data_IF_501070975944
#
_entry.id   IF_501070975944
#
_cell.length_a   1.000
_cell.length_b   1.000
_cell.length_c   1.000
_cell.angle_alpha   90.00
_cell.angle_beta   90.00
_cell.angle_gamma   90.00
#
_symmetry.space_group_name_H-M   'P 1'
#
loop_
_entity.id
_entity.type
_entity.pdbx_description
1 polymer ?
#
# COMPACT_ATOMS: atom_id res chain seq x y z
N UNK A 1 -28.34 3.69 0.19
CA UNK A 1 -26.94 2.76 0.07
C UNK A 1 -27.15 1.59 1.01
N UNK A 2 -28.00 0.20 1.03
CA UNK A 2 -28.56 -0.67 1.71
C UNK A 2 -27.95 -2.13 2.32
N UNK A 3 -26.52 -1.71 0.98
CA UNK A 3 -25.46 -3.18 1.29
C UNK A 3 -24.18 -2.76 1.86
N UNK A 4 -24.17 -0.91 1.50
CA UNK A 4 -22.79 -0.25 2.23
C UNK A 4 -22.87 -0.05 4.00
N UNK A 5 -21.86 -0.82 4.84
CA UNK A 5 -21.67 -0.86 5.65
C UNK A 5 -20.25 -0.47 6.30
N UNK A 6 -19.79 0.54 7.25
CA UNK A 6 -18.61 0.28 7.96
C UNK A 6 -17.88 -0.58 8.99
N UNK A 7 -18.28 -2.06 8.84
CA UNK A 7 -17.82 -2.62 9.38
C UNK A 7 -18.16 -4.37 8.15
N UNK A 8 -17.14 -5.35 8.24
CA UNK A 8 -17.81 -6.09 7.61
C UNK A 8 -18.62 -7.11 8.37
N UNK A 9 -18.45 -7.29 9.85
CA UNK A 9 -19.75 -7.82 10.74
C UNK A 9 -20.89 -7.49 10.42
N UNK A 10 -21.19 -5.99 10.09
CA UNK A 10 -22.73 -5.60 9.32
C UNK A 10 -23.13 -6.17 8.48
N UNK A 11 -22.73 -6.61 7.79
CA UNK A 11 -23.03 -7.14 5.93
C UNK A 11 -24.17 -7.60 6.29
N UNK A 12 -25.14 -7.37 5.75
CA UNK A 12 -26.43 -7.41 5.69
C UNK A 12 -26.87 -9.36 4.83
N UNK A 13 -25.94 -9.91 4.68
CA UNK A 13 -25.41 -11.27 3.95
C UNK A 13 -24.51 -11.98 3.79
N UNK A 14 -24.45 -13.29 3.33
CA UNK A 14 -23.07 -13.60 3.03
C UNK A 14 -22.23 -13.62 1.80
N UNK A 15 -22.94 -12.73 0.79
CA UNK A 15 -22.64 -12.54 -0.52
C UNK A 15 -21.54 -11.46 -0.27
N UNK A 16 -20.01 -12.25 -0.06
CA UNK A 16 -18.89 -11.10 0.04
C UNK A 16 -17.22 -11.55 -0.41
N UNK A 17 -17.11 -10.96 -1.23
CA UNK A 17 -15.93 -11.31 -1.81
C UNK A 17 -14.90 -11.49 -0.84
N UNK A 18 -14.18 -12.71 -1.07
CA UNK A 18 -12.97 -13.13 -0.38
C UNK A 18 -11.79 -12.31 -0.81
N UNK A 19 -10.78 -11.76 0.07
CA UNK A 19 -10.02 -11.16 -0.47
C UNK A 19 -8.40 -12.25 -1.09
N UNK A 20 -7.62 -11.75 -2.36
CA UNK A 20 -7.02 -13.00 -3.04
C UNK A 20 -5.63 -12.28 -2.97
N UNK A 21 -4.60 -12.98 -2.63
CA UNK A 21 -3.00 -12.81 -3.61
C UNK A 21 -2.74 -13.46 -5.10
N UNK A 22 -2.13 -12.85 -6.05
CA UNK A 22 -2.07 -13.66 -7.12
C UNK A 22 0.03 -14.29 -7.15
N UNK A 23 -0.03 -15.51 -6.51
CA UNK A 23 1.15 -16.29 -6.76
C UNK A 23 1.66 -16.36 -8.40
N UNK A 24 3.06 -17.18 -8.00
CA UNK A 24 3.87 -16.93 -9.23
C UNK A 24 3.44 -17.72 -10.70
N UNK A 25 2.80 -18.91 -9.79
CA UNK A 25 1.49 -19.32 -11.67
C UNK A 25 0.58 -19.07 -11.39
N UNK A 26 0.28 -17.60 -11.59
CA UNK A 26 -1.28 -17.04 -11.44
C UNK A 26 -2.38 -17.32 -10.90
N UNK A 27 -2.26 -18.63 -10.52
CA UNK A 27 -3.04 -19.01 -9.09
C UNK A 27 -3.22 -17.96 -8.01
N UNK A 28 -4.72 -17.82 -7.85
CA UNK A 28 -5.49 -17.30 -6.53
C UNK A 28 -5.16 -17.80 -4.70
N UNK A 29 -4.53 -17.18 -4.26
CA UNK A 29 -4.20 -17.75 -2.70
C UNK A 29 -5.31 -16.87 -2.18
N UNK A 30 -6.25 -16.91 -1.52
CA UNK A 30 -7.09 -16.52 -0.40
C UNK A 30 -6.68 -16.09 1.04
N UNK A 31 -6.40 -15.07 1.02
CA UNK A 31 -5.94 -14.28 2.01
C UNK A 31 -6.98 -14.05 3.13
N UNK A 32 -6.79 -13.94 4.46
CA UNK A 32 -7.42 -13.63 5.96
C UNK A 32 -8.13 -12.45 5.00
N UNK A 33 -9.25 -11.77 5.52
CA UNK A 33 -9.92 -10.64 5.68
C UNK A 33 -9.56 -9.86 6.58
N UNK A 34 -9.43 -8.42 6.48
CA UNK A 34 -8.62 -7.65 7.11
C UNK A 34 -9.53 -6.93 7.87
N UNK A 35 -9.38 -7.52 9.34
CA UNK A 35 -10.16 -6.31 10.65
C UNK A 35 -9.97 -5.28 10.91
N UNK A 36 -8.70 -4.65 10.35
CA UNK A 36 -8.36 -3.72 10.94
C UNK A 36 -8.77 -2.33 10.67
N UNK A 37 -10.18 -2.07 9.48
CA UNK A 37 -11.25 -1.13 9.05
C UNK A 37 -12.45 -1.25 9.89
N UNK A 38 -12.40 -1.36 10.68
CA UNK A 38 -14.16 -1.88 11.20
C UNK A 38 -14.07 -0.10 12.50
N UNK A 39 -15.37 -0.28 12.62
CA UNK A 39 -16.30 1.13 13.26
C UNK A 39 -14.97 1.30 14.99
N UNK A 40 -14.59 0.43 15.46
CA UNK A 40 -13.61 0.47 16.65
C UNK A 40 -12.45 0.29 16.68
N UNK A 41 -11.82 0.81 15.34
CA UNK A 41 -10.39 0.30 15.12
C UNK A 41 -10.09 2.05 14.69
N UNK A 42 -8.64 1.91 14.85
CA UNK A 42 -7.81 3.72 14.45
C UNK A 42 -7.82 3.58 12.63
N UNK A 43 -8.09 2.53 12.05
CA UNK A 43 -7.83 2.76 10.26
C UNK A 43 -9.55 3.01 10.10
N UNK A 44 -10.70 2.19 10.44
CA UNK A 44 -11.89 2.59 10.75
C UNK A 44 -12.24 3.72 9.48
N UNK A 45 -11.94 4.85 10.17
CA UNK A 45 -11.94 5.96 8.51
C UNK A 45 -11.46 6.12 7.41
N UNK A 46 -10.17 5.26 7.35
CA UNK A 46 -9.58 5.12 6.40
C UNK A 46 -9.79 4.80 5.13
N UNK A 47 -10.22 3.52 5.86
CA UNK A 47 -10.64 2.49 4.77
C UNK A 47 -11.69 0.90 5.04
N UNK A 48 -12.70 1.48 6.17
CA UNK A 48 -13.50 0.65 6.63
C UNK A 48 -14.86 0.30 5.95
N UNK A 49 -14.63 1.11 4.66
CA UNK A 49 -16.51 0.89 4.02
C UNK A 49 -16.74 -0.40 3.16
N UNK A 50 -17.30 -1.24 3.78
CA UNK A 50 -17.36 -2.14 2.63
C UNK A 50 -19.15 -2.28 1.37
N UNK A 51 -19.05 -1.93 0.64
CA UNK A 51 -19.82 -1.69 -0.49
C UNK A 51 -20.38 -2.84 -1.54
N UNK A 52 -20.81 -2.66 -2.54
CA UNK A 52 -21.13 -3.11 -4.20
C UNK A 52 -20.83 -1.96 -5.14
N UNK A 53 -20.83 -2.22 -5.93
CA UNK A 53 -20.77 -1.34 -7.25
C UNK A 53 -22.28 -0.83 -7.38
N UNK A 54 -23.36 -1.33 -7.09
CA UNK A 54 -24.95 -0.79 -7.18
C UNK A 54 -25.12 0.93 -6.15
N UNK A 55 -24.40 0.38 -5.05
CA UNK A 55 -24.22 1.37 -4.18
C UNK A 55 -23.90 2.09 -4.56
N UNK A 56 -22.22 1.70 -4.44
CA UNK A 56 -21.34 2.88 -4.68
C UNK A 56 -21.79 3.85 -6.23
N UNK A 57 -22.32 3.43 -6.87
CA UNK A 57 -23.03 3.93 -8.07
C UNK A 57 -23.90 4.84 -7.82
N UNK A 58 -25.12 4.65 -6.53
CA UNK A 58 -26.07 5.53 -5.59
C UNK A 58 -25.20 6.59 -5.31
N UNK A 59 -23.95 6.35 -4.77
CA UNK A 59 -23.00 7.38 -4.10
C UNK A 59 -22.67 8.27 -4.97
N UNK A 60 -21.96 7.44 -6.23
CA UNK A 60 -21.46 8.45 -7.15
C UNK A 60 -22.53 9.63 -7.84
N UNK A 61 -23.61 9.00 -7.92
CA UNK A 61 -25.10 9.74 -8.44
C UNK A 61 -25.05 11.09 -7.38
N UNK A 62 -25.07 10.40 -6.53
CA UNK A 62 -25.38 11.61 -5.09
C UNK A 62 -24.29 12.91 -5.44
N UNK A 63 -23.02 12.17 -5.70
CA UNK A 63 -21.90 13.63 -5.20
C UNK A 63 -22.16 14.04 -6.23
N UNK A 64 -22.49 13.52 -7.79
CA UNK A 64 -22.10 14.65 -9.05
C UNK A 64 -23.63 15.38 -9.05
N UNK A 65 -24.42 15.09 -8.19
CA UNK A 65 -25.88 15.97 -8.50
C UNK A 65 -25.42 17.13 -7.29
N UNK A 66 -24.35 17.01 -6.37
CA UNK A 66 -24.47 18.02 -5.53
C UNK A 66 -22.81 18.43 -5.71
N UNK A 67 -22.20 18.47 -7.22
CA UNK A 67 -21.50 19.05 -7.32
C UNK A 67 -22.08 20.09 -8.46
N UNK A 68 -22.95 19.98 -8.88
CA UNK A 68 -24.50 20.89 -9.58
C UNK A 68 -25.31 21.56 -8.98
N UNK A 69 -25.40 21.01 -8.09
CA UNK A 69 -26.79 21.87 -7.61
C UNK A 69 -27.18 22.20 -6.04
N UNK A 70 -27.37 23.10 -5.57
CA UNK A 70 -27.46 23.78 -4.57
C UNK A 70 -29.18 24.42 -4.38
N UNK A 71 -29.80 23.70 -3.41
CA UNK A 71 -29.57 23.12 -1.61
C UNK A 71 -29.10 21.63 -2.34
N UNK A 72 -28.43 20.63 -1.56
CA UNK A 72 -28.21 19.28 -1.88
C UNK A 72 -28.46 18.47 -0.47
N UNK A 73 -28.66 17.15 -1.00
CA UNK A 73 -28.65 16.71 0.47
C UNK A 73 -27.05 16.19 1.19
N UNK A 74 -25.92 16.12 -0.06
CA UNK A 74 -24.44 16.25 0.68
C UNK A 74 -24.32 18.13 1.17
N UNK A 75 -23.85 18.24 1.62
CA UNK A 75 -23.41 19.58 2.18
C UNK A 75 -21.90 19.90 1.67
N UNK A 76 -21.28 20.88 1.48
CA UNK A 76 -20.05 21.45 1.17
C UNK A 76 -19.29 20.59 -0.27
N UNK A 77 -20.04 19.84 -0.82
CA UNK A 77 -19.60 18.67 -2.16
C UNK A 77 -18.38 19.86 -2.75
N UNK A 78 -18.82 21.08 -3.80
CA UNK A 78 -17.73 21.63 -4.00
C UNK A 78 -16.69 22.10 -3.60
N UNK A 79 -16.67 22.47 -1.75
CA UNK A 79 -15.85 22.59 -1.45
C UNK A 79 -14.80 21.58 -1.00
N UNK A 80 -15.45 20.25 -0.87
CA UNK A 80 -14.90 19.13 -0.73
C UNK A 80 -13.91 18.50 -2.46
N UNK A 81 -14.53 18.55 -3.06
CA UNK A 81 -13.78 17.75 -4.74
C UNK A 81 -13.31 19.18 -4.84
N UNK A 82 -13.19 20.24 -4.11
CA UNK A 82 -12.26 21.57 -4.96
C UNK A 82 -10.70 20.99 -4.74
N UNK A 83 -9.71 22.14 -5.65
CA UNK A 83 -8.17 22.15 -5.38
C UNK A 83 -7.68 22.49 -4.00
N UNK A 84 -7.06 21.81 -3.15
CA UNK A 84 -6.65 22.27 -2.12
C UNK A 84 -5.45 22.23 -1.92
N UNK A 85 -4.59 21.02 -2.42
CA UNK A 85 -3.20 20.85 -2.54
C UNK A 85 -2.56 20.19 -4.27
N UNK A 86 -1.23 20.46 -4.05
CA UNK A 86 -0.84 19.93 -5.71
C UNK A 86 -0.67 18.50 -5.13
N UNK A 87 -0.72 17.19 -5.77
CA UNK A 87 -0.16 15.98 -5.99
C UNK A 87 0.84 16.44 -6.10
N UNK A 88 1.39 16.39 -7.24
CA UNK A 88 2.24 17.00 -8.60
C UNK A 88 2.52 18.08 -8.97
N UNK A 89 3.06 19.03 -9.56
CA UNK A 89 3.21 19.96 -10.29
C UNK A 89 4.08 19.56 -11.90
N UNK A 90 4.45 18.12 -11.89
CA UNK A 90 5.17 17.55 -13.23
C UNK A 90 3.94 17.22 -13.93
N UNK A 91 2.79 17.28 -13.91
CA UNK A 91 1.89 16.54 -14.91
C UNK A 91 1.42 17.19 -15.93
N UNK A 92 0.98 16.93 -17.32
CA UNK A 92 0.53 17.32 -18.34
C UNK A 92 -0.64 18.89 -17.87
N UNK A 93 -1.43 18.14 -17.24
CA UNK A 93 -2.85 18.65 -16.46
C UNK A 93 -2.66 19.15 -15.11
N UNK A 94 -3.68 19.57 -14.83
CA UNK A 94 -4.29 19.66 -12.92
C UNK A 94 -4.01 18.28 -12.63
N UNK A 95 -3.60 18.57 -11.18
CA UNK A 95 -2.63 17.17 -10.15
C UNK A 95 -2.83 17.93 -9.42
N UNK A 96 -4.22 17.42 -8.43
CA UNK A 96 -4.42 18.31 -7.30
C UNK A 96 -5.35 17.08 -6.13
N UNK A 97 -5.34 17.94 -4.57
CA UNK A 97 -5.69 16.48 -4.07
C UNK A 97 -7.51 17.38 -3.38
N UNK A 98 -7.90 17.20 -3.25
CA UNK A 98 -9.20 17.72 -2.74
C UNK A 98 -9.35 17.26 -1.25
N UNK A 99 -10.45 16.82 -0.47
CA UNK A 99 -10.88 16.44 0.73
C UNK A 99 -11.23 15.22 0.80
N UNK A 100 -10.44 14.39 0.28
CA UNK A 100 -10.89 13.06 -0.15
C UNK A 100 -10.59 12.65 -1.86
N UNK A 101 -10.84 13.31 -2.57
CA UNK A 101 -10.58 13.25 -4.30
C UNK A 101 -9.35 14.14 -4.67
N UNK A 102 -7.81 12.93 -5.53
CA UNK A 102 -7.61 12.97 -6.17
C UNK A 102 -8.46 14.03 -7.65
N UNK A 103 -7.74 14.30 -7.99
CA UNK A 103 -8.48 15.43 -8.71
C UNK A 103 -7.15 15.51 -10.20
N UNK A 104 -7.69 14.85 -11.61
CA UNK A 104 -6.72 14.91 -12.57
C UNK A 104 -7.29 15.63 -14.15
N UNK A 105 -6.58 16.34 -14.96
CA UNK A 105 -7.28 16.76 -15.86
C UNK A 105 -6.61 15.69 -17.18
N UNK A 106 -7.38 15.07 -17.24
CA UNK A 106 -6.97 14.12 -18.74
C UNK A 106 -6.67 15.13 -19.93
N UNK A 107 -5.91 14.56 -20.96
CA UNK A 107 -4.82 13.62 -20.42
C UNK A 107 -3.68 14.31 -19.06
N UNK A 108 -3.69 12.91 -18.41
CA UNK A 108 -2.69 12.96 -17.19
C UNK A 108 -1.66 11.91 -16.78
N UNK A 109 -0.32 12.48 -16.83
CA UNK A 109 0.80 11.15 -16.08
C UNK A 109 0.33 10.80 -15.06
N UNK A 110 -0.65 11.10 -14.15
CA UNK A 110 -0.37 10.92 -12.85
C UNK A 110 -2.08 10.23 -12.39
N UNK A 111 -2.95 9.72 -13.83
CA UNK A 111 -4.20 9.36 -13.25
C UNK A 111 -3.86 7.77 -12.84
N UNK A 112 -4.89 7.86 -11.41
CA UNK A 112 -4.16 6.01 -11.32
C UNK A 112 -2.97 6.48 -10.04
N UNK A 113 -2.68 7.69 -10.09
CA UNK A 113 -1.32 7.66 -8.51
C UNK A 113 -1.58 6.79 -7.48
N UNK A 114 -2.84 7.13 -7.02
CA UNK A 114 -3.15 6.46 -6.00
C UNK A 114 -3.59 4.88 -5.76
N UNK A 115 -3.64 3.93 -7.00
CA UNK A 115 -3.32 2.75 -6.91
C UNK A 115 -1.93 1.89 -7.24
N UNK A 116 -2.11 0.67 -7.41
CA UNK A 116 -1.08 -0.25 -7.49
C UNK A 116 0.12 0.22 -8.90
N UNK A 117 -0.71 0.78 -9.72
CA UNK A 117 -0.39 1.08 -11.01
C UNK A 117 0.63 2.65 -11.00
N UNK A 118 0.47 3.11 -10.21
CA UNK A 118 1.02 4.57 -9.40
C UNK A 118 1.01 5.42 -10.85
N UNK A 119 1.89 6.17 -11.21
CA UNK A 119 1.59 7.01 -11.95
C UNK A 119 1.83 6.52 -13.59
N UNK A 120 0.88 7.27 -14.64
CA UNK A 120 1.08 6.55 -15.97
C UNK A 120 1.62 7.43 -16.92
N UNK A 121 3.15 7.51 -16.84
CA UNK A 121 3.61 8.36 -17.71
C UNK A 121 3.87 8.17 -18.75
N UNK A 122 3.83 6.55 -19.74
CA UNK A 122 3.77 5.82 -20.87
C UNK A 122 2.97 5.70 -21.42
N UNK A 123 1.79 5.32 -20.45
CA UNK A 123 0.10 5.18 -21.24
C UNK A 123 -0.78 6.55 -20.68
N UNK A 124 -0.18 7.79 -21.30
CA UNK A 124 -1.71 8.86 -20.50
C UNK A 124 -2.97 8.55 -22.15
N UNK A 125 -3.95 8.47 -21.81
CA UNK A 125 -5.08 8.36 -22.30
C UNK A 125 -5.10 10.01 -22.76
N UNK A 126 -6.34 10.22 -23.99
CA UNK A 126 -6.27 11.34 -24.25
C UNK A 126 -5.69 11.92 -25.01
N UNK A 127 -4.13 11.95 -24.89
CA UNK A 127 -2.95 12.40 -25.32
C UNK A 127 -3.45 13.64 -26.34
N UNK A 128 -4.68 13.35 -27.56
CA UNK A 128 -4.61 14.21 -28.41
C UNK A 128 -6.40 14.50 -28.28
N UNK A 129 -6.92 14.05 -27.25
CA UNK A 129 -8.25 14.31 -27.15
C UNK A 129 -9.12 15.87 -25.96
N UNK A 130 -9.74 16.44 -26.02
CA UNK A 130 -10.31 17.60 -25.41
C UNK A 130 -9.89 17.43 -23.90
N UNK A 131 -9.10 17.86 -23.20
CA UNK A 131 -8.90 17.70 -21.44
C UNK A 131 -10.53 17.76 -21.00
N UNK A 132 -10.60 16.62 -20.02
CA UNK A 132 -11.14 16.76 -18.82
C UNK A 132 -11.01 16.11 -17.42
N UNK A 133 -11.56 16.62 -16.93
CA UNK A 133 -11.77 16.60 -15.08
C UNK A 133 -11.96 15.29 -15.14
N UNK A 134 -11.35 14.63 -13.75
CA UNK A 134 -11.58 13.38 -13.35
C UNK A 134 -11.47 13.77 -12.24
N UNK A 135 -12.17 13.08 -10.84
CA UNK A 135 -12.17 13.55 -9.56
C UNK A 135 -12.00 11.66 -9.81
N UNK A 136 -10.84 11.52 -8.74
CA UNK A 136 -11.10 9.58 -8.45
C UNK A 136 -9.95 9.41 -6.84
N UNK A 137 -10.78 8.41 -6.54
CA UNK A 137 -9.80 8.08 -4.94
C UNK A 137 -9.77 6.34 -5.91
N UNK A 138 -8.74 5.03 -5.99
CA UNK A 138 -8.58 4.26 -5.67
C UNK A 138 -8.11 3.59 -4.25
N UNK A 139 -8.52 2.82 -3.65
CA UNK A 139 -8.01 2.25 -2.25
C UNK A 139 -7.80 0.77 -2.55
N UNK A 140 -6.54 0.53 -1.80
CA UNK A 140 -6.35 -0.96 -1.84
C UNK A 140 -6.09 -1.30 -0.14
N UNK A 141 -6.66 -2.51 0.05
CA UNK A 141 -6.44 -3.15 1.31
C UNK A 141 -6.30 -4.59 1.21
N UNK A 142 -5.61 -5.60 1.72
CA UNK A 142 -5.27 -6.80 1.64
C UNK A 142 -6.31 -7.89 0.70
N UNK A 143 -6.06 -7.94 -0.56
CA UNK A 143 -6.46 -8.93 -1.38
C UNK A 143 -7.83 -8.08 -2.12
N UNK A 144 -8.00 -6.68 -1.84
CA UNK A 144 -8.86 -5.72 -2.34
C UNK A 144 -8.50 -4.47 -2.71
N UNK A 145 -8.84 -4.28 -4.29
CA UNK A 145 -8.30 -3.11 -4.85
C UNK A 145 -9.90 -2.47 -5.27
N UNK A 146 -9.89 -1.09 -5.26
CA UNK A 146 -10.79 -0.27 -5.86
C UNK A 146 -10.80 0.88 -6.90
N UNK A 147 -11.61 1.35 -7.91
CA UNK A 147 -11.24 2.55 -8.58
C UNK A 147 -12.79 3.24 -8.67
N UNK A 148 -12.59 4.28 -8.32
CA UNK A 148 -13.90 5.12 -8.35
C UNK A 148 -13.56 7.16 -8.65
N UNK A 149 -14.44 6.64 -10.21
CA UNK A 149 -14.00 8.20 -10.77
C UNK A 149 -15.02 8.47 -11.20
N UNK A 150 -15.47 10.00 -10.92
CA UNK A 150 -16.23 10.92 -11.21
C UNK A 150 -15.96 12.03 -12.44
N UNK A 151 -16.82 12.08 -13.40
CA UNK A 151 -16.78 12.97 -14.34
C UNK A 151 -17.69 14.04 -14.49
N UNK A 152 -17.29 15.42 -13.59
CA UNK A 152 -18.59 16.51 -13.41
C UNK A 152 -18.74 16.69 -14.70
N UNK A 153 -18.69 17.06 -15.94
CA UNK A 153 -19.16 17.87 -16.73
C UNK A 153 -20.13 17.02 -17.38
N UNK A 154 -19.98 16.10 -18.14
CA UNK A 154 -20.68 14.65 -18.72
C UNK A 154 -22.06 13.90 -17.27
N UNK A 155 -21.65 14.36 -15.86
CA UNK A 155 -22.43 13.36 -14.70
C UNK A 155 -22.22 11.91 -15.04
N UNK A 156 -20.91 11.81 -15.51
CA UNK A 156 -20.80 9.99 -15.20
C UNK A 156 -19.75 9.66 -14.26
N UNK A 157 -20.16 8.68 -13.91
CA UNK A 157 -19.03 7.74 -13.25
C UNK A 157 -18.71 6.59 -13.71
N UNK A 158 -17.55 6.50 -12.78
CA UNK A 158 -17.08 4.32 -13.34
C UNK A 158 -16.47 3.92 -11.56
N UNK A 159 -17.40 3.02 -11.67
CA UNK A 159 -16.81 2.08 -10.09
C UNK A 159 -16.26 0.58 -10.46
N UNK A 160 -14.99 0.45 -10.28
CA UNK A 160 -14.60 -0.69 -10.50
C UNK A 160 -13.97 -1.49 -8.99
N UNK A 161 -14.93 -2.52 -8.58
CA UNK A 161 -13.84 -2.89 -6.91
C UNK A 161 -13.12 -4.56 -7.62
N UNK A 162 -11.92 -5.10 -6.75
CA UNK A 162 -11.28 -6.01 -6.99
C UNK A 162 -11.03 -7.04 -5.83
N UNK A 163 -11.08 -8.39 -5.92
CA UNK A 163 -10.48 -8.83 -5.10
C UNK A 163 -9.62 -9.77 -5.04
N UNK A 164 -8.51 -9.33 -5.83
CA UNK A 164 -6.97 -9.87 -5.85
C UNK A 164 -5.95 -8.78 -5.74
N UNK A 165 -5.24 -8.93 -5.16
CA UNK A 165 -3.76 -7.99 -6.06
C UNK A 165 -2.64 -8.53 -6.19
N UNK A 166 -1.24 -8.35 -6.49
CA UNK A 166 -0.41 -8.98 -6.60
C UNK A 166 0.61 -8.72 -7.64
N UNK A 167 -0.17 -8.40 -8.85
CA UNK A 167 0.50 -8.13 -10.22
C UNK A 167 -0.13 -6.97 -10.82
N UNK A 168 -0.25 -5.68 -10.25
CA UNK A 168 -0.77 -4.37 -10.31
C UNK A 168 -2.49 -4.35 -9.72
N UNK A 169 -2.77 -3.14 -10.00
CA UNK A 169 -4.48 -2.82 -10.00
C UNK A 169 -5.54 -2.92 -11.35
N UNK A 170 -6.20 -4.13 -11.63
CA UNK A 170 -6.66 -4.45 -12.31
C UNK A 170 -8.10 -3.52 -12.29
N UNK A 171 -8.83 -2.78 -11.39
CA UNK A 171 -10.36 -1.84 -11.32
C UNK A 171 -8.91 -0.71 -11.99
N UNK A 172 -8.42 -0.02 -11.47
CA UNK A 172 -7.82 1.08 -11.51
C UNK A 172 -7.39 0.98 -13.83
N UNK A 173 -7.26 -0.04 -13.89
CA UNK A 173 -6.91 -0.49 -15.42
C UNK A 173 -8.18 -0.52 -16.13
N UNK A 174 -8.95 -1.37 -15.31
CA UNK A 174 -10.38 -1.08 -16.04
C UNK A 174 -11.08 0.23 -15.90
N UNK A 175 -11.02 1.07 -14.95
CA UNK A 175 -11.63 2.34 -15.23
C UNK A 175 -11.44 3.29 -16.38
N UNK A 176 -9.97 3.24 -16.67
CA UNK A 176 -9.18 3.91 -17.51
C UNK A 176 -9.80 3.76 -18.97
N UNK A 177 -9.57 2.13 -19.16
CA UNK A 177 -9.90 1.16 -20.25
C UNK A 177 -11.58 1.59 -20.41
N UNK A 178 -12.70 1.91 -19.21
CA UNK A 178 -14.05 2.24 -19.64
C UNK A 178 -14.04 4.28 -19.67
N UNK A 179 -13.09 4.60 -19.10
CA UNK A 179 -13.20 5.84 -19.45
C UNK A 179 -12.76 6.48 -20.54
N UNK A 180 -11.78 5.42 -21.27
CA UNK A 180 -11.31 5.51 -23.08
C UNK A 180 -12.22 4.97 -23.96
N UNK A 181 -13.56 4.26 -23.42
CA UNK A 181 -14.43 4.01 -24.40
C UNK A 181 -15.68 4.79 -24.11
N UNK A 182 -15.40 5.36 -23.29
CA UNK A 182 -17.06 6.61 -22.68
C UNK A 182 -16.98 8.22 -23.98
N UNK A 183 -15.70 8.46 -23.73
CA UNK A 183 -15.30 9.48 -24.18
C UNK A 183 -14.44 9.34 -25.43
N UNK A 184 -14.62 8.32 -25.99
CA UNK A 184 -13.36 7.83 -27.04
C UNK A 184 -12.33 9.04 -27.19
N UNK A 185 -11.40 8.68 -26.06
CA UNK A 185 -10.12 9.35 -25.94
C UNK A 185 -9.04 8.90 -26.79
N UNK A 186 -8.21 9.58 -27.59
CA UNK A 186 -7.30 9.51 -28.50
C UNK A 186 -5.89 9.75 -28.21
N UNK A 187 -4.98 9.01 -29.11
CA UNK A 187 -4.96 7.73 -29.37
C UNK A 187 -5.33 6.51 -28.43
N UNK A 188 -6.12 5.58 -28.95
CA UNK A 188 -6.77 4.31 -27.81
C UNK A 188 -5.27 3.56 -27.70
N UNK A 189 -5.06 3.25 -25.81
CA UNK A 189 -4.30 2.87 -25.49
C UNK A 189 -4.98 1.32 -25.27
N UNK A 190 -4.08 0.51 -25.48
CA UNK A 190 -4.68 -1.28 -25.45
C UNK A 190 -4.67 -1.52 -24.30
N UNK A 191 -5.31 -1.43 -23.25
CA UNK A 191 -5.20 -2.13 -21.68
C UNK A 191 -4.77 -3.10 -21.11
N UNK A 192 -4.76 -4.37 -21.91
CA UNK A 192 -4.95 -5.68 -21.97
C UNK A 192 -3.40 -5.84 -22.30
N UNK A 193 -2.65 -5.02 -23.47
CA UNK A 193 -1.32 -5.07 -23.42
C UNK A 193 -0.35 -4.39 -22.48
N UNK A 194 -0.79 -2.83 -21.77
CA UNK A 194 -0.36 -2.30 -20.64
C UNK A 194 -0.40 -3.16 -19.19
N UNK A 195 -1.40 -3.59 -19.25
CA UNK A 195 -2.03 -4.27 -17.71
C UNK A 195 -0.91 -5.93 -17.91
N UNK A 196 -0.23 -6.39 -19.22
CA UNK A 196 0.65 -7.33 -18.77
C UNK A 196 2.10 -7.13 -18.77
N UNK A 197 2.40 -5.77 -19.08
CA UNK A 197 4.02 -4.96 -19.53
C UNK A 197 3.64 -5.03 -17.82
N UNK A 198 2.72 -4.31 -17.18
CA UNK A 198 2.86 -3.52 -15.58
C UNK A 198 2.81 -4.89 -14.58
N UNK A 199 2.36 -5.87 -14.93
CA UNK A 199 2.25 -7.16 -14.51
C UNK A 199 3.50 -8.15 -14.21
N UNK A 200 4.11 -7.95 -15.65
CA UNK A 200 5.66 -8.41 -15.40
C UNK A 200 6.78 -7.18 -14.69
N UNK A 201 6.39 -6.09 -14.95
CA UNK A 201 7.28 -5.40 -13.85
C UNK A 201 7.51 -5.55 -12.30
N UNK A 202 5.85 -5.45 -12.04
CA UNK A 202 5.36 -5.94 -10.89
C UNK A 202 5.71 -7.56 -9.93
N UNK A 203 5.82 -8.47 -11.41
CA UNK A 203 6.43 -9.77 -10.34
C UNK A 203 8.41 -9.83 -10.65
N UNK A 204 8.41 -8.70 -11.50
CA UNK A 204 9.92 -8.54 -11.58
C UNK A 204 10.71 -8.13 -9.94
N UNK A 205 9.41 -7.23 -9.25
CA UNK A 205 10.03 -6.41 -8.60
C UNK A 205 10.63 -6.90 -7.47
N UNK A 206 10.56 -7.95 -6.89
CA UNK A 206 11.01 -9.12 -5.63
C UNK A 206 12.37 -9.18 -6.21
N UNK A 207 12.43 -9.88 -7.35
CA UNK A 207 14.29 -9.69 -7.71
C UNK A 207 14.98 -8.86 -7.40
N UNK A 208 14.58 -7.55 -8.03
CA UNK A 208 15.38 -6.31 -8.14
C UNK A 208 15.83 -5.92 -6.49
N UNK A 209 14.31 -5.79 -5.78
CA UNK A 209 14.85 -5.82 -4.51
C UNK A 209 15.75 -6.74 -3.44
N UNK A 210 15.71 -8.40 -4.14
CA UNK A 210 16.36 -9.14 -3.38
C UNK A 210 17.72 -8.97 -3.75
N UNK A 211 18.54 -8.38 -4.91
CA UNK A 211 19.18 -8.11 -5.40
C UNK A 211 20.06 -7.13 -5.09
N UNK A 212 19.03 -5.81 -4.74
CA UNK A 212 19.88 -4.62 -4.04
C UNK A 212 20.18 -5.21 -2.20
N UNK A 213 19.32 -6.09 -1.88
CA UNK A 213 19.43 -6.73 -0.64
C UNK A 213 20.84 -7.23 -0.17
N UNK A 214 21.17 -8.36 -1.48
CA UNK A 214 22.15 -8.97 -1.26
C UNK A 214 23.52 -7.97 -0.91
N UNK A 215 23.04 -7.19 -2.85
CA UNK A 215 24.63 -6.46 -2.76
C UNK A 215 25.20 -5.68 -1.78
N UNK A 216 23.81 -4.91 -1.31
CA UNK A 216 23.94 -4.03 0.25
C UNK A 216 24.59 -4.92 1.43
N UNK A 217 24.20 -6.08 1.31
CA UNK A 217 24.35 -6.82 2.74
C UNK A 217 26.39 -6.92 1.66
N UNK A 218 26.71 -7.55 0.77
CA UNK A 218 27.71 -7.98 0.56
C UNK A 218 29.03 -6.83 1.09
N UNK A 219 28.54 -5.34 -0.10
CA UNK A 219 29.10 -4.27 0.48
C UNK A 219 29.33 -4.01 1.94
N UNK A 220 28.73 -4.16 2.60
CA UNK A 220 28.90 -3.30 4.10
C UNK A 220 29.88 -4.83 5.35
N UNK A 221 29.77 -6.27 4.53
CA UNK A 221 30.04 -6.97 5.29
C UNK A 221 31.99 -6.61 4.56
N UNK A 222 32.21 -6.46 3.41
CA UNK A 222 33.75 -6.22 2.70
C UNK A 222 34.19 -5.23 3.54
N UNK A 223 33.57 -4.88 4.67
CA UNK A 223 34.10 -3.23 5.22
C UNK A 223 34.57 -3.84 6.62
N UNK A 224 33.63 -5.04 6.97
CA UNK A 224 33.47 -5.35 8.00
C UNK A 224 34.99 -6.12 8.93
N UNK A 225 35.04 -5.43 10.57
CA UNK A 225 36.32 -6.50 11.06
C UNK A 225 35.36 -6.99 11.66
N UNK A 226 36.42 -8.30 11.79
CA UNK A 226 35.85 -9.74 11.79
C UNK A 226 35.69 -9.53 13.88
N UNK A 227 33.88 -9.45 14.01
CA UNK A 227 33.61 -9.20 15.03
C UNK A 227 32.44 -10.33 15.74
N UNK A 228 32.96 -11.38 16.50
CA UNK A 228 32.55 -12.17 16.40
C UNK A 228 31.15 -12.07 17.44
N UNK A 229 29.83 -11.60 16.73
CA UNK A 229 28.56 -11.01 17.38
C UNK A 229 27.70 -12.18 17.86
N UNK A 230 27.63 -12.56 19.35
CA UNK A 230 26.41 -13.21 19.34
C UNK A 230 25.31 -12.97 19.58
N UNK A 231 24.42 -14.07 18.93
CA UNK A 231 22.86 -14.01 18.30
C UNK A 231 22.39 -13.50 19.77
N UNK A 232 23.02 -13.97 20.96
CA UNK A 232 21.97 -13.93 22.00
C UNK A 232 21.77 -12.84 22.54
N UNK A 233 22.50 -11.65 22.31
CA UNK A 233 22.97 -10.00 22.48
C UNK A 233 21.62 -9.26 21.90
N UNK A 234 21.05 -9.85 20.85
CA UNK A 234 19.92 -9.35 20.58
C UNK A 234 18.34 -9.35 20.91
N UNK A 235 18.33 -10.67 22.04
CA UNK A 235 17.31 -10.66 22.19
C UNK A 235 16.31 -9.86 23.32
N UNK A 236 15.47 -9.74 23.40
CA UNK A 236 15.10 -8.69 24.13
C UNK A 236 13.61 -7.92 23.59
N UNK A 237 12.99 -7.44 24.42
CA UNK A 237 11.93 -6.25 24.18
C UNK A 237 12.70 -5.34 23.78
N UNK A 238 12.23 -4.26 22.80
CA UNK A 238 12.23 -3.22 22.17
C UNK A 238 11.01 -2.84 21.94
N UNK A 239 10.82 -0.78 22.43
CA UNK A 239 10.11 -0.04 22.29
C UNK A 239 9.69 1.37 22.14
N UNK A 240 8.79 1.70 21.23
CA UNK A 240 8.62 2.83 20.75
C UNK A 240 7.43 3.08 21.82
N UNK A 241 7.34 4.17 22.56
CA UNK A 241 6.23 4.67 23.14
C UNK A 241 5.03 5.38 22.59
N UNK A 242 5.77 6.33 21.63
CA UNK A 242 5.23 7.32 20.72
C UNK A 242 4.24 6.65 19.76
N UNK A 243 5.09 5.61 19.02
CA UNK A 243 4.07 4.78 17.80
C UNK A 243 3.59 3.61 18.57
N UNK A 244 3.23 3.55 19.95
CA UNK A 244 2.94 1.98 20.65
C UNK A 244 3.21 1.24 20.08
N UNK A 245 4.38 1.18 19.73
CA UNK A 245 5.23 -0.07 19.11
C UNK A 245 6.26 -1.10 19.84
N UNK A 246 5.94 -2.11 19.62
CA UNK A 246 6.93 -3.49 20.74
C UNK A 246 7.62 -4.18 19.56
N UNK A 247 8.73 -4.62 19.40
CA UNK A 247 9.13 -5.49 19.21
C UNK A 247 10.24 -6.88 20.02
N UNK A 248 9.53 -7.65 20.26
CA UNK A 248 10.26 -8.97 20.86
C UNK A 248 11.10 -9.54 20.14
N UNK A 249 12.47 -9.75 20.33
CA UNK A 249 13.61 -10.77 19.79
C UNK A 249 13.71 -11.37 20.81
N UNK A 250 13.32 -12.91 19.96
CA UNK A 250 13.79 -14.27 20.81
C UNK A 250 13.96 -15.21 20.18
N UNK A 251 14.75 -16.72 20.81
CA UNK A 251 14.81 -17.55 20.19
C UNK A 251 13.62 -18.21 19.38
N UNK A 252 14.10 -18.72 18.42
CA UNK A 252 13.27 -19.63 17.94
C UNK A 252 13.18 -21.53 17.98
N UNK A 253 13.96 -21.63 16.88
CA UNK A 253 14.64 -23.21 16.93
C UNK A 253 16.12 -22.76 16.11
N UNK A 254 17.31 -24.01 16.56
CA UNK A 254 18.74 -24.04 16.21
C UNK A 254 19.37 -22.64 16.31
N UNK A 255 19.89 -21.46 16.43
CA UNK A 255 20.17 -20.47 16.46
C UNK A 255 20.07 -19.29 15.74
N UNK A 256 18.49 -19.35 15.86
CA UNK A 256 17.90 -18.46 14.71
C UNK A 256 17.09 -17.50 16.10
N UNK A 257 16.54 -16.23 15.66
CA UNK A 257 16.15 -15.43 16.11
C UNK A 257 15.16 -15.40 15.60
N UNK A 258 13.86 -14.34 15.79
CA UNK A 258 12.11 -13.96 15.24
C UNK A 258 12.20 -12.98 15.95
N UNK A 259 11.97 -12.15 15.39
CA UNK A 259 11.06 -11.07 15.64
C UNK A 259 9.35 -10.97 15.56
N UNK A 260 8.81 -10.71 16.71
CA UNK A 260 7.18 -10.46 16.79
C UNK A 260 7.22 -9.13 16.75
N UNK A 261 6.28 -8.47 16.12
CA UNK A 261 6.25 -7.20 16.39
C UNK A 261 4.77 -6.94 16.90
N UNK A 262 4.55 -5.88 17.56
CA UNK A 262 3.37 -5.89 18.98
C UNK A 262 2.58 -7.13 19.66
N UNK A 263 3.64 -8.08 19.83
CA UNK A 263 3.04 -9.84 20.24
C UNK A 263 1.93 -9.69 19.34
N UNK A 264 1.58 -9.75 18.08
CA UNK A 264 0.81 -10.34 16.92
C UNK A 264 1.48 -11.72 16.60
N UNK A 265 1.27 -12.49 16.93
CA UNK A 265 1.82 -13.73 16.25
C UNK A 265 1.61 -13.93 15.19
N UNK A 266 0.62 -13.47 14.19
CA UNK A 266 0.80 -13.25 12.72
C UNK A 266 2.45 -12.08 11.81
N UNK A 267 2.35 -11.30 12.76
CA UNK A 267 3.34 -10.62 13.02
C UNK A 267 4.49 -10.96 13.21
N UNK A 268 5.32 -12.04 12.81
CA UNK A 268 6.49 -12.76 13.41
C UNK A 268 7.58 -12.39 11.71
N UNK A 269 8.83 -12.46 12.52
CA UNK A 269 9.79 -12.33 11.31
C UNK A 269 11.17 -13.02 11.76
N UNK A 270 11.72 -14.18 10.78
CA UNK A 270 13.17 -15.08 11.10
C UNK A 270 13.74 -13.93 10.68
N UNK A 271 14.94 -13.72 11.72
CA UNK A 271 15.88 -12.53 11.19
C UNK A 271 17.17 -13.84 10.84
N UNK A 272 17.99 -12.74 10.26
CA UNK A 272 19.39 -13.46 9.48
C UNK A 272 20.44 -12.37 9.46
N UNK A 273 21.67 -12.66 9.76
CA UNK A 273 22.83 -11.79 9.54
C UNK A 273 22.56 -11.31 8.55
N UNK A 274 23.12 -9.74 8.65
CA UNK A 274 22.92 -8.47 7.42
C UNK A 274 24.34 -8.56 7.03
N UNK A 275 24.76 -7.26 8.11
CA UNK A 275 26.58 -6.80 8.63
C UNK A 275 26.57 -6.18 9.72
N UNK A 276 27.66 -6.23 10.21
CA UNK A 276 28.18 -5.76 11.91
C UNK A 276 27.00 -5.82 12.92
N UNK A 277 26.08 -4.79 13.29
CA UNK A 277 25.12 -5.44 14.15
C UNK A 277 23.84 -4.81 13.69
N UNK A 278 23.47 -5.73 12.30
CA UNK A 278 22.61 -5.35 11.63
C UNK A 278 22.13 -6.73 11.07
N UNK A 279 20.45 -6.81 11.35
CA UNK A 279 20.07 -8.35 11.17
C UNK A 279 18.90 -8.00 10.34
N UNK A 280 18.37 -8.71 9.00
CA UNK A 280 17.58 -8.61 7.88
C UNK A 280 16.36 -9.77 8.43
N UNK A 281 15.47 -9.17 7.81
CA UNK A 281 14.26 -10.33 7.55
C UNK A 281 13.44 -9.86 6.19
N UNK A 282 14.64 -10.11 5.18
CA UNK A 282 13.79 -9.89 3.83
C UNK A 282 13.05 -11.70 3.66
N UNK A 283 11.85 -11.52 2.90
CA UNK A 283 11.55 -13.07 2.67
C UNK A 283 12.18 -13.89 1.79
N UNK A 284 11.82 -15.50 2.02
CA UNK A 284 13.05 -16.26 0.99
C UNK A 284 12.36 -15.97 -0.70
N UNK A 285 11.16 -15.55 -0.51
CA UNK A 285 10.60 -15.52 -2.20
C UNK A 285 9.58 -14.54 -2.56
N UNK A 286 9.02 -14.39 -3.53
CA UNK A 286 8.26 -13.42 -3.67
C UNK A 286 7.01 -13.97 -3.44
N UNK A 287 6.64 -14.88 -3.35
CA UNK A 287 5.41 -16.02 -3.02
C UNK A 287 4.89 -15.66 -1.33
N UNK A 288 6.23 -15.83 -0.69
CA UNK A 288 6.04 -15.10 0.66
C UNK A 288 6.15 -13.79 0.67
N UNK A 289 6.79 -12.83 0.32
CA UNK A 289 6.45 -10.97 -0.08
C UNK A 289 5.07 -11.14 -0.25
N UNK A 290 4.50 -11.32 -1.32
CA UNK A 290 3.19 -10.95 -1.34
C UNK A 290 1.75 -11.91 -0.22
N UNK A 291 2.39 -13.29 0.20
CA UNK A 291 1.30 -13.64 0.93
C UNK A 291 1.48 -12.93 2.61
N UNK A 292 2.45 -12.51 2.45
CA UNK A 292 2.79 -11.77 3.89
C UNK A 292 2.24 -9.82 3.77
N UNK A 293 1.79 -9.70 2.32
CA UNK A 293 1.82 -8.55 2.35
C UNK A 293 2.32 -7.41 2.40
N UNK A 294 3.67 -7.34 1.65
CA UNK A 294 4.64 -6.21 1.62
C UNK A 294 3.85 -5.31 0.79
N UNK A 295 3.16 -4.94 0.66
CA UNK A 295 2.45 -3.83 -0.50
C UNK A 295 3.39 -2.43 -0.41
N UNK A 296 3.81 -2.06 0.34
CA UNK A 296 4.36 -0.68 0.38
C UNK A 296 5.68 -0.57 0.79
N UNK A 297 6.43 -2.12 0.74
CA UNK A 297 7.87 -2.37 1.05
C UNK A 297 8.43 -2.31 0.13
N UNK A 298 9.66 -1.18 -0.85
CA UNK A 298 9.83 -1.05 -1.99
C UNK A 298 11.26 -0.95 -2.05
N UNK A 299 12.00 -0.46 -0.47
CA UNK A 299 13.58 -0.29 -0.56
C UNK A 299 14.39 -1.69 0.06
N UNK A 300 15.37 -2.18 0.24
CA UNK A 300 15.97 -3.25 0.89
C UNK A 300 16.08 -2.97 2.45
N UNK A 301 16.75 -1.86 2.57
CA UNK A 301 16.55 -0.81 3.56
C UNK A 301 15.44 -1.14 5.06
N UNK A 302 14.61 -1.16 4.72
CA UNK A 302 13.31 -1.50 4.96
C UNK A 302 13.28 -2.63 5.89
N UNK A 303 14.08 -3.74 5.32
CA UNK A 303 13.90 -5.39 5.60
C UNK A 303 15.22 -5.18 6.59
N UNK A 304 15.75 -4.07 7.62
CA UNK A 304 17.07 -4.09 8.42
C UNK A 304 16.60 -3.22 9.88
N UNK A 305 17.16 -4.04 10.49
CA UNK A 305 17.23 -3.85 11.77
C UNK A 305 18.66 -3.71 11.92
N UNK A 306 18.80 -2.15 12.35
CA UNK A 306 20.17 -1.73 13.16
C UNK A 306 20.35 -1.33 14.44
N UNK A 307 21.20 -2.23 15.07
CA UNK A 307 21.11 -2.25 16.70
C UNK A 307 22.06 -1.29 17.20
N UNK A 308 21.78 -0.66 18.48
CA UNK A 308 23.09 0.02 18.87
C UNK A 308 23.64 -0.26 20.25
N UNK A 309 25.06 -0.61 20.63
CA UNK A 309 25.59 -0.89 21.57
C UNK A 309 25.90 0.47 22.50
N UNK A 310 25.99 0.22 23.70
CA UNK A 310 26.42 1.00 24.72
C UNK A 310 28.13 1.05 24.65
N UNK A 311 28.82 2.41 24.58
CA UNK A 311 29.84 2.60 24.25
C UNK A 311 30.69 1.79 25.52
N UNK A 312 30.30 2.09 26.57
CA UNK A 312 31.10 1.47 27.80
C UNK A 312 30.94 0.13 28.26
N UNK A 313 29.14 -0.15 27.96
CA UNK A 313 29.24 -1.92 28.32
C UNK A 313 29.01 -2.55 27.28
N UNK A 314 29.39 -2.85 25.48
CA UNK A 314 28.92 -3.00 24.44
C UNK A 314 28.03 -3.87 24.46
N UNK A 315 26.78 -3.99 25.44
CA UNK A 315 25.61 -4.20 25.82
C UNK A 315 24.50 -3.46 24.38
N UNK A 316 23.54 -4.28 23.89
CA UNK A 316 22.71 -4.03 23.02
C UNK A 316 21.76 -2.93 23.72
N UNK A 317 21.28 -1.61 22.99
CA UNK A 317 20.22 -0.84 24.24
C UNK A 317 19.06 -0.56 23.52
N UNK A 318 19.15 -0.51 21.72
CA UNK A 318 18.50 -0.15 20.85
C UNK A 318 18.10 -0.69 19.49
N UNK A 319 17.40 -0.15 18.63
CA UNK A 319 17.31 -0.49 17.23
C UNK A 319 16.76 0.34 16.56
N UNK A 320 16.89 0.67 15.57
CA UNK A 320 16.77 1.56 14.70
C UNK A 320 15.95 0.29 13.32
N UNK A 321 14.73 0.79 12.58
CA UNK A 321 14.20 0.52 11.94
C UNK A 321 13.44 1.52 10.87
N UNK A 322 13.84 1.26 10.01
CA UNK A 322 13.17 2.27 8.69
C UNK A 322 12.12 1.72 7.98
N UNK A 323 10.82 2.11 8.73
CA UNK A 323 9.50 1.62 8.25
C UNK A 323 9.34 2.04 6.80
N UNK A 324 9.62 3.46 6.78
CA UNK A 324 9.10 3.92 5.38
C UNK A 324 10.26 4.76 4.32
N UNK A 325 9.86 4.49 3.14
CA UNK A 325 11.19 5.38 2.45
C UNK A 325 11.29 6.81 2.82
N UNK A 326 11.91 7.11 2.81
CA UNK A 326 12.07 8.55 2.86
C UNK A 326 11.92 9.13 4.13
N UNK A 327 11.79 8.63 5.15
CA UNK A 327 11.38 9.02 6.59
C UNK A 327 12.32 8.54 7.73
N UNK A 328 13.34 9.56 8.37
CA UNK A 328 13.85 8.63 8.96
C UNK A 328 13.79 7.85 9.95
N UNK A 329 14.93 6.58 10.48
CA UNK A 329 14.38 5.34 11.01
C UNK A 329 14.18 5.73 12.45
N UNK A 330 12.46 5.22 13.08
CA UNK A 330 12.30 4.88 14.65
C UNK A 330 13.45 4.57 15.13
N UNK A 331 14.00 4.97 15.87
CA UNK A 331 14.50 4.18 17.46
C UNK A 331 13.51 3.28 18.23
N UNK A 332 13.93 2.23 18.46
CA UNK A 332 13.00 1.59 19.55
C UNK A 332 14.35 0.80 20.76
N UNK A 333 14.22 1.76 22.23
CA UNK A 333 14.95 1.49 23.08
C UNK A 333 14.69 0.05 23.40
N UNK A 334 15.46 -0.54 23.94
CA UNK A 334 15.53 -2.09 24.60
C UNK A 334 15.23 -1.08 26.11
N UNK A 335 14.19 -2.17 26.34
CA UNK A 335 13.27 -2.27 27.68
C UNK A 335 14.30 -3.54 28.84
N UNK A 336 15.06 -3.04 29.27
CA UNK A 336 15.19 -3.88 31.01
C UNK A 336 14.01 -5.34 31.19
N UNK A 337 14.41 -6.43 31.17
CA UNK A 337 13.44 -7.64 32.09
C UNK A 337 13.47 -7.33 33.08
N UNK A 338 12.41 -6.64 33.59
CA UNK A 338 12.40 -6.35 35.07
C UNK A 338 12.07 -7.79 35.83
N UNK A 339 12.85 -8.15 36.58
CA UNK A 339 13.02 -9.51 37.50
C UNK A 339 11.56 -9.45 38.01
#
# INVERSE_FOLDING_TARGET
MHQTVTNRSKLPDDNVAEPHVVLDDYSLHKQKPVDTAGDNTLMGPAGGIWSNVSDMMKWAKALLDAIHNEPSVLGEVPTIVSHKTNITTSSIGENTYGLGFARAMIPSTELGMLSLNGAQREHVIGRTSRPRLVLYHNGGMSGYLTAFYLFPETKSAIVALGNSHGLGDGPDWSAQAIAQAIFDFQPPIDFAEVSKQRAKTEYDRYARLAADFEYFRNEERSEEEKRSVNVEDYIGTYVNSGLKMTLDIRNDTDENLMMVVNNVASQHHRLTHFAGDKLGFLPSSREEFVIREFIDWFKWDQFILSFHRQEDLGTVNGVNWALQSGIAPVYLKRVSLEE
#
